data_IF_998802071126
#
_entry.id   IF_998802071126
#
_cell.length_a   1.000
_cell.length_b   1.000
_cell.length_c   1.000
_cell.angle_alpha   90.00
_cell.angle_beta   90.00
_cell.angle_gamma   90.00
#
_symmetry.space_group_name_H-M   'P 1'
#
loop_
_entity.id
_entity.type
_entity.pdbx_description
1 polymer ?
#
# COMPACT_ATOMS: atom_id res chain seq x y z
N UNK A 1 -15.67 5.82 -7.56
CA UNK A 1 -16.19 5.00 -6.91
C UNK A 1 -15.36 4.09 -5.24
N UNK A 2 -17.05 4.04 -4.55
CA UNK A 2 -16.94 3.83 -3.04
C UNK A 2 -17.19 2.82 -3.21
N UNK A 3 -15.93 1.95 -2.30
CA UNK A 3 -15.65 0.55 -2.53
C UNK A 3 -17.02 -0.31 -1.09
N UNK A 4 -18.05 -1.19 -1.61
CA UNK A 4 -18.95 -1.69 -1.26
C UNK A 4 -17.90 -2.15 -0.29
N UNK A 5 -18.56 -2.38 1.34
CA UNK A 5 -18.02 -2.62 2.44
C UNK A 5 -18.79 -2.98 3.23
N UNK A 6 -19.00 -4.26 3.80
CA UNK A 6 -20.25 -5.12 4.96
C UNK A 6 -19.88 -4.27 6.09
N UNK A 7 -21.23 -3.86 6.94
CA UNK A 7 -21.70 -2.80 7.75
C UNK A 7 -20.56 -4.10 8.94
N UNK A 8 -19.99 -2.61 9.85
CA UNK A 8 -19.60 -3.25 10.79
C UNK A 8 -20.39 -4.48 12.08
N UNK A 9 -21.19 -3.87 12.07
CA UNK A 9 -22.50 -4.34 12.70
C UNK A 9 -22.72 -6.09 12.44
N UNK A 10 -22.61 -6.08 11.57
CA UNK A 10 -22.59 -7.93 10.32
C UNK A 10 -21.73 -8.86 10.90
N UNK A 11 -20.65 -7.75 11.22
CA UNK A 11 -19.18 -8.71 11.14
C UNK A 11 -19.25 -9.33 12.50
N UNK A 12 -18.32 -10.52 12.88
CA UNK A 12 -18.17 -11.07 14.15
C UNK A 12 -17.39 -10.37 14.80
N UNK A 13 -17.35 -10.17 16.42
CA UNK A 13 -16.39 -9.67 17.48
C UNK A 13 -14.60 -9.91 17.09
N UNK A 14 -14.86 -11.57 16.67
CA UNK A 14 -13.62 -12.35 16.55
C UNK A 14 -12.82 -11.39 15.29
N UNK A 15 -13.69 -11.94 14.02
CA UNK A 15 -13.60 -11.19 12.89
C UNK A 15 -13.07 -9.66 12.24
N UNK A 16 -13.80 -9.27 13.46
CA UNK A 16 -13.54 -7.64 13.49
C UNK A 16 -12.15 -6.96 13.79
N UNK A 17 -11.77 -7.85 15.04
CA UNK A 17 -10.25 -7.80 15.99
C UNK A 17 -9.32 -8.20 14.90
N UNK A 18 -9.97 -9.57 14.38
CA UNK A 18 -8.30 -9.57 13.36
C UNK A 18 -8.45 -8.19 12.38
N UNK A 19 -9.73 -8.61 11.53
CA UNK A 19 -9.45 -7.13 10.39
C UNK A 19 -8.70 -5.99 10.86
N UNK A 20 -9.35 -5.60 11.89
CA UNK A 20 -8.72 -4.05 12.38
C UNK A 20 -6.84 -4.69 12.83
N UNK A 21 -6.35 -5.51 13.60
CA UNK A 21 -4.99 -5.72 13.16
C UNK A 21 -4.52 -6.32 12.30
N UNK A 22 -5.19 -6.47 10.96
CA UNK A 22 -4.14 -7.33 10.20
C UNK A 22 -3.30 -6.26 9.09
N UNK A 23 -2.18 -6.62 9.64
CA UNK A 23 -0.81 -5.52 9.31
C UNK A 23 -1.48 -4.24 9.00
N UNK A 24 -1.28 -3.89 10.30
CA UNK A 24 -1.70 -2.27 11.11
C UNK A 24 -0.32 -1.56 10.42
N UNK A 25 0.71 -2.16 10.81
CA UNK A 25 1.63 -1.47 10.98
C UNK A 25 2.20 -1.18 9.32
N UNK A 26 2.13 -1.47 8.27
CA UNK A 26 1.90 -1.45 6.57
C UNK A 26 1.43 -0.54 6.44
N UNK A 27 -0.45 -0.49 7.03
CA UNK A 27 -0.99 0.35 6.75
C UNK A 27 -0.76 2.06 7.04
N UNK A 28 -0.27 1.68 8.84
CA UNK A 28 0.32 3.31 9.29
C UNK A 28 1.00 3.61 8.22
N UNK A 29 2.56 2.78 7.97
CA UNK A 29 3.46 3.41 6.97
C UNK A 29 2.73 4.12 5.75
N UNK A 30 2.28 3.02 5.46
CA UNK A 30 1.56 3.96 3.78
C UNK A 30 0.76 5.11 4.15
N UNK A 31 -0.04 5.01 5.02
CA UNK A 31 -1.05 6.56 5.45
C UNK A 31 0.17 7.70 5.66
N UNK A 32 1.19 7.18 6.33
CA UNK A 32 1.92 8.54 7.10
C UNK A 32 2.85 8.63 5.52
N UNK A 33 3.46 7.70 4.76
CA UNK A 33 3.96 8.01 3.93
C UNK A 33 2.92 9.25 2.64
N UNK A 34 1.58 8.67 2.75
CA UNK A 34 1.02 9.62 1.23
C UNK A 34 0.28 10.83 2.33
N UNK A 35 0.64 11.18 3.38
CA UNK A 35 0.35 12.25 4.27
C UNK A 35 1.40 13.34 4.17
N UNK A 36 2.76 12.82 3.89
CA UNK A 36 4.07 13.53 3.35
C UNK A 36 4.02 13.67 2.49
N UNK A 37 3.95 13.24 1.59
CA UNK A 37 4.50 12.79 0.05
C UNK A 37 3.55 13.35 -0.95
N UNK A 38 3.45 13.67 -2.16
CA UNK A 38 2.51 14.35 -3.10
C UNK A 38 2.54 13.21 -3.70
N UNK A 39 3.49 12.82 -3.85
CA UNK A 39 3.16 11.03 -4.77
C UNK A 39 4.27 10.23 -3.72
N UNK A 40 3.13 8.98 -3.50
CA UNK A 40 3.68 7.94 -3.12
C UNK A 40 3.41 6.76 -3.74
N UNK A 41 4.30 5.83 -4.31
CA UNK A 41 4.42 4.46 -5.32
C UNK A 41 4.90 3.15 -4.27
N UNK A 42 3.80 2.27 -4.06
CA UNK A 42 3.79 0.94 -3.52
C UNK A 42 3.57 0.16 -4.09
N UNK A 43 4.67 -1.39 -3.78
CA UNK A 43 5.19 -2.56 -4.80
C UNK A 43 6.03 -3.27 -4.74
N UNK A 44 6.09 -4.22 -4.74
CA UNK A 44 7.20 -5.25 -4.64
C UNK A 44 8.20 -5.15 -5.49
N UNK A 45 9.57 -5.44 -5.12
CA UNK A 45 10.42 -5.37 -5.80
C UNK A 45 10.82 -6.29 -7.17
N UNK A 46 11.57 -5.95 -7.86
CA UNK A 46 11.47 -6.65 -9.56
C UNK A 46 10.23 -7.10 -9.87
N UNK A 47 8.90 -5.88 -9.44
CA UNK A 47 8.12 -5.91 -10.42
C UNK A 47 8.43 -4.51 -11.82
N UNK A 48 8.24 -5.10 -12.97
CA UNK A 48 8.42 -4.24 -14.09
C UNK A 48 7.56 -3.02 -14.41
N UNK A 49 6.39 -3.50 -13.96
CA UNK A 49 5.63 -2.44 -13.72
C UNK A 49 5.90 -1.07 -12.27
N UNK A 50 6.29 -1.56 -11.32
CA UNK A 50 6.38 -0.70 -10.48
C UNK A 50 8.05 0.30 -10.77
N UNK A 51 8.55 -0.54 -11.45
CA UNK A 51 9.85 0.21 -12.58
C UNK A 51 9.74 1.12 -13.34
N UNK A 52 8.66 1.11 -14.43
CA UNK A 52 7.69 1.49 -15.22
C UNK A 52 6.97 2.61 -14.67
N UNK A 53 6.52 2.89 -13.60
CA UNK A 53 5.74 3.70 -12.75
C UNK A 53 6.64 4.55 -12.42
N UNK A 54 7.79 4.67 -11.51
CA UNK A 54 8.88 5.05 -10.65
C UNK A 54 9.57 5.59 -11.75
N UNK A 55 9.77 4.86 -13.27
CA UNK A 55 10.75 5.72 -14.04
C UNK A 55 9.66 6.88 -14.84
N UNK A 56 8.59 6.49 -14.82
CA UNK A 56 7.54 7.76 -15.28
C UNK A 56 7.59 8.98 -14.50
N UNK A 57 7.36 8.62 -13.52
CA UNK A 57 7.51 10.20 -12.27
C UNK A 57 8.73 10.55 -12.77
N UNK A 58 9.92 10.16 -12.38
CA UNK A 58 11.41 10.58 -13.13
C UNK A 58 11.61 11.39 -13.87
N UNK A 59 11.22 10.63 -15.23
CA UNK A 59 11.26 11.32 -16.39
C UNK A 59 10.25 12.79 -16.61
N UNK A 60 8.97 12.65 -15.66
CA UNK A 60 8.70 13.94 -15.18
C UNK A 60 8.97 14.97 -14.38
N UNK A 61 10.21 14.95 -14.23
CA UNK A 61 10.77 14.98 -12.90
C UNK A 61 9.81 15.47 -11.54
N UNK A 62 8.67 14.42 -10.82
CA UNK A 62 8.48 14.45 -10.47
C UNK A 62 9.12 14.02 -8.66
N UNK A 63 8.86 14.69 -7.57
CA UNK A 63 9.25 13.88 -6.44
C UNK A 63 8.37 12.69 -5.64
N UNK A 64 9.16 11.59 -5.70
CA UNK A 64 7.84 10.64 -5.31
C UNK A 64 8.58 9.57 -4.22
N UNK A 65 7.94 9.05 -2.93
CA UNK A 65 8.14 8.54 -2.33
C UNK A 65 7.53 6.91 -2.79
N UNK A 66 9.05 6.17 -2.60
CA UNK A 66 8.99 4.66 -2.85
C UNK A 66 8.75 3.74 -1.79
N UNK A 67 7.69 3.05 -1.66
CA UNK A 67 7.85 1.95 -0.32
C UNK A 67 7.86 0.37 -0.81
N UNK A 68 9.08 -0.28 -0.93
CA UNK A 68 9.29 -1.96 -1.67
C UNK A 68 8.46 -2.58 -0.22
N UNK A 69 7.47 -3.74 -0.50
CA UNK A 69 6.77 -4.38 0.45
C UNK A 69 7.31 -5.84 -0.46
N UNK A 70 8.56 -6.57 -0.07
CA UNK A 70 8.94 -8.07 -0.38
C UNK A 70 9.03 -8.09 -2.04
N UNK A 71 9.19 -9.06 -2.78
CA UNK A 71 9.42 -9.14 -4.49
C UNK A 71 9.03 -10.30 -4.83
N UNK A 72 9.46 -10.65 -5.91
CA UNK A 72 8.73 -11.53 -6.79
C UNK A 72 9.14 -12.90 -6.41
N UNK A 73 10.76 -12.86 -5.52
CA UNK A 73 10.90 -14.23 -5.16
C UNK A 73 11.06 -15.24 -3.43
N UNK A 74 10.28 -13.65 -2.84
CA UNK A 74 10.43 -13.55 -1.68
C UNK A 74 8.71 -13.08 -0.86
N UNK A 75 7.56 -13.18 -2.12
CA UNK A 75 6.56 -13.08 -1.86
C UNK A 75 6.24 -11.30 -1.07
N UNK A 76 4.98 -11.05 -1.31
CA UNK A 76 4.79 -9.89 -0.24
C UNK A 76 4.89 -9.88 1.52
N UNK A 77 5.52 -8.67 1.51
CA UNK A 77 5.99 -8.67 3.71
C UNK A 77 5.21 -7.78 4.16
#
# INVERSE_FOLDING_TARGET
>A
MNRPVLASEKVSSDALTFITGYHQSVVNEVANAVTNNKVVVVGMGHNPFVNKARKALKDAALDFKYLEYGNYWSQWK
#
